data_IF_217212624096
#
_entry.id   IF_217212624096
#
_cell.length_a   1.000
_cell.length_b   1.000
_cell.length_c   1.000
_cell.angle_alpha   90.00
_cell.angle_beta   90.00
_cell.angle_gamma   90.00
#
_symmetry.space_group_name_H-M   'P 1'
#
loop_
_entity.id
_entity.type
_entity.pdbx_description
1 polymer ?
#
# COMPACT_ATOMS: atom_id res chain seq x y z
N UNK A 1 124.08 -4.87 61.91
CA UNK A 1 123.65 -5.42 60.42
C UNK A 1 123.15 -6.70 60.19
N UNK A 2 121.79 -6.86 59.89
CA UNK A 2 120.98 -7.89 59.83
C UNK A 2 119.36 -7.78 59.69
N UNK A 3 118.57 -6.96 60.53
CA UNK A 3 117.26 -7.09 60.57
C UNK A 3 116.65 -6.83 59.36
N UNK A 4 116.59 -5.79 58.34
CA UNK A 4 116.04 -5.30 57.47
C UNK A 4 115.85 -6.62 56.52
N UNK A 5 116.60 -7.41 55.92
CA UNK A 5 116.41 -8.52 55.08
C UNK A 5 115.37 -9.44 54.68
N UNK A 6 114.89 -9.42 56.19
CA UNK A 6 114.13 -11.17 56.89
C UNK A 6 112.18 -10.05 56.59
N UNK A 7 112.42 -8.44 56.68
CA UNK A 7 111.14 -8.20 56.23
C UNK A 7 110.64 -7.84 55.05
N UNK A 8 111.92 -7.72 54.10
CA UNK A 8 111.94 -7.49 52.76
C UNK A 8 110.86 -9.26 52.00
N UNK A 9 111.96 -10.38 52.38
CA UNK A 9 111.43 -11.69 51.96
C UNK A 9 110.00 -12.01 53.03
N UNK A 10 109.35 -11.35 53.98
CA UNK A 10 108.14 -12.16 54.21
C UNK A 10 107.24 -11.12 53.31
N UNK A 11 107.09 -9.52 53.22
CA UNK A 11 106.65 -8.62 51.79
C UNK A 11 106.55 -9.44 50.38
N UNK A 12 107.77 -10.08 50.55
CA UNK A 12 107.56 -10.75 48.88
C UNK A 12 106.91 -12.11 48.58
N UNK A 13 106.84 -12.82 50.10
CA UNK A 13 105.65 -13.99 50.19
C UNK A 13 104.87 -13.33 50.44
N UNK A 14 104.20 -12.76 50.71
CA UNK A 14 102.91 -12.41 51.10
C UNK A 14 102.31 -11.87 49.86
N UNK A 15 103.36 -10.43 48.97
CA UNK A 15 102.70 -10.49 47.77
C UNK A 15 103.04 -11.76 46.74
N UNK A 16 103.43 -12.74 46.42
CA UNK A 16 103.02 -14.08 46.04
C UNK A 16 101.93 -14.60 46.11
N UNK A 17 101.50 -14.95 47.44
CA UNK A 17 100.83 -15.81 48.07
C UNK A 17 99.21 -14.71 47.83
N UNK A 18 99.21 -13.24 47.59
CA UNK A 18 98.08 -12.59 47.49
C UNK A 18 98.01 -12.19 46.08
N UNK A 19 98.59 -12.97 45.16
CA UNK A 19 98.81 -12.70 43.83
C UNK A 19 98.02 -14.10 42.84
N UNK A 20 98.59 -15.52 44.13
CA UNK A 20 98.14 -16.66 43.96
C UNK A 20 96.85 -16.77 44.10
N UNK A 21 96.19 -16.36 45.25
CA UNK A 21 94.91 -16.44 45.78
C UNK A 21 93.63 -15.25 45.02
N UNK A 22 94.63 -14.14 43.69
CA UNK A 22 93.82 -13.69 43.43
C UNK A 22 93.68 -14.24 41.83
N UNK A 23 94.85 -14.55 41.45
CA UNK A 23 94.92 -15.28 40.33
C UNK A 23 93.79 -16.90 40.41
N UNK A 24 93.95 -17.47 41.38
CA UNK A 24 92.70 -18.74 41.56
C UNK A 24 91.50 -18.32 42.07
N UNK A 25 91.10 -16.65 42.15
CA UNK A 25 89.79 -16.67 42.17
C UNK A 25 89.36 -15.63 41.07
N UNK A 26 90.12 -15.36 40.30
CA UNK A 26 90.15 -14.65 38.82
C UNK A 26 89.81 -16.19 37.80
N UNK A 27 90.18 -17.11 38.04
CA UNK A 27 89.99 -18.25 37.20
C UNK A 27 88.31 -18.69 37.44
N UNK A 28 88.12 -18.96 38.42
CA UNK A 28 87.23 -19.52 39.23
C UNK A 28 85.46 -19.20 38.49
N UNK A 29 85.44 -18.03 38.06
CA UNK A 29 84.13 -16.95 37.65
C UNK A 29 84.41 -17.19 36.23
N UNK A 30 84.82 -17.67 34.92
CA UNK A 30 84.67 -18.24 33.57
C UNK A 30 83.62 -19.72 33.68
N UNK A 31 82.22 -18.95 33.77
CA UNK A 31 81.34 -20.64 33.23
C UNK A 31 79.71 -20.34 33.42
N UNK A 32 79.66 -18.86 34.23
CA UNK A 32 78.11 -18.86 34.99
C UNK A 32 77.43 -18.05 33.52
N UNK A 33 76.72 -18.26 33.16
CA UNK A 33 75.57 -17.69 32.49
C UNK A 33 74.44 -17.36 33.20
N UNK A 34 74.12 -16.43 33.87
CA UNK A 34 72.85 -16.00 34.39
C UNK A 34 71.88 -15.91 33.55
N UNK A 35 70.93 -17.23 33.62
CA UNK A 35 69.52 -17.12 32.44
C UNK A 35 68.50 -16.48 33.72
N UNK A 36 67.29 -15.62 33.25
CA UNK A 36 66.72 -15.51 33.79
C UNK A 36 65.37 -16.76 33.85
N UNK A 37 65.37 -17.27 34.37
CA UNK A 37 63.98 -18.51 34.70
C UNK A 37 62.88 -17.80 34.82
N UNK A 38 61.60 -18.34 34.75
CA UNK A 38 60.04 -17.70 35.50
C UNK A 38 59.91 -19.40 36.11
N UNK A 39 58.98 -19.54 36.70
CA UNK A 39 58.23 -20.64 37.35
C UNK A 39 57.09 -20.81 36.22
N UNK A 40 56.52 -21.56 35.55
CA UNK A 40 55.78 -21.93 34.69
C UNK A 40 54.46 -22.05 35.22
N UNK A 41 53.46 -21.47 35.46
CA UNK A 41 52.11 -21.46 35.71
C UNK A 41 51.13 -22.14 34.65
N UNK A 42 50.42 -22.89 35.06
CA UNK A 42 49.26 -23.01 34.28
C UNK A 42 48.31 -22.17 34.28
N UNK A 43 48.37 -20.50 33.27
CA UNK A 43 46.91 -20.06 33.28
C UNK A 43 46.32 -20.37 31.73
N UNK A 44 44.97 -19.59 31.84
CA UNK A 44 44.48 -19.65 30.87
C UNK A 44 44.88 -18.38 29.81
N UNK A 45 45.80 -18.87 28.89
CA UNK A 45 46.38 -17.88 28.18
C UNK A 45 45.03 -17.81 27.35
N UNK A 46 44.45 -16.48 27.42
CA UNK A 46 43.49 -15.72 26.47
C UNK A 46 44.07 -14.76 25.27
N UNK A 47 43.63 -15.17 24.45
CA UNK A 47 44.54 -14.72 22.83
C UNK A 47 43.06 -13.93 22.28
N UNK A 48 43.28 -12.67 22.82
CA UNK A 48 42.58 -11.72 22.02
C UNK A 48 42.23 -11.59 21.12
N UNK A 49 41.36 -12.09 20.21
CA UNK A 49 41.43 -11.22 18.36
C UNK A 49 40.79 -10.38 18.28
N UNK A 50 41.61 -9.06 18.04
CA UNK A 50 40.30 -8.04 18.09
C UNK A 50 39.56 -7.87 16.73
N UNK A 51 38.70 -8.43 16.28
CA UNK A 51 37.92 -8.38 15.29
C UNK A 51 37.23 -7.28 15.12
N UNK A 52 37.20 -6.27 13.84
CA UNK A 52 36.41 -5.31 13.26
C UNK A 52 35.31 -5.62 12.60
N UNK A 53 33.75 -4.86 13.23
CA UNK A 53 32.64 -5.60 12.79
C UNK A 53 31.81 -4.44 12.56
N UNK A 54 30.91 -4.40 11.73
CA UNK A 54 30.00 -3.43 11.41
C UNK A 54 29.09 -3.54 12.00
N UNK A 55 27.78 -2.65 12.79
CA UNK A 55 26.21 -2.78 13.27
C UNK A 55 25.79 -2.22 12.10
N UNK A 56 25.01 -3.31 11.46
CA UNK A 56 23.77 -3.86 10.57
C UNK A 56 22.51 -3.55 11.18
N UNK A 57 21.39 -2.98 10.88
CA UNK A 57 20.23 -3.32 11.09
C UNK A 57 19.86 -4.58 11.15
N UNK A 58 18.72 -5.48 11.43
CA UNK A 58 18.03 -6.54 10.35
C UNK A 58 17.26 -5.97 9.33
N UNK A 59 16.18 -5.14 10.00
CA UNK A 59 15.32 -4.37 8.80
C UNK A 59 15.73 -3.40 8.37
N UNK A 60 16.20 -2.96 7.44
CA UNK A 60 16.04 -1.43 6.83
C UNK A 60 15.24 -0.98 5.89
N UNK A 61 14.14 -0.26 5.97
CA UNK A 61 13.27 0.64 5.07
C UNK A 61 13.28 2.31 4.89
N UNK A 62 13.40 2.03 3.25
CA UNK A 62 13.57 3.59 2.84
C UNK A 62 12.10 3.83 2.54
N UNK A 63 11.38 4.83 3.02
CA UNK A 63 10.44 5.69 3.09
C UNK A 63 10.63 6.72 2.06
N UNK A 64 9.97 6.66 1.29
CA UNK A 64 10.30 8.21 -0.02
C UNK A 64 9.21 8.23 -0.11
N UNK A 65 8.61 10.00 -0.88
CA UNK A 65 7.67 10.46 -1.09
C UNK A 65 7.14 9.37 -2.89
N UNK A 66 6.06 9.48 -2.58
CA UNK A 66 5.33 9.29 -4.22
C UNK A 66 4.58 10.06 -4.44
N UNK A 67 4.61 10.92 -3.81
CA UNK A 67 4.04 12.50 -4.91
C UNK A 67 5.00 13.92 -4.46
N UNK A 68 5.08 14.77 -5.08
CA UNK A 68 5.53 16.00 -5.12
C UNK A 68 4.46 16.88 -4.33
N UNK A 69 5.82 17.56 -3.61
CA UNK A 69 4.46 18.34 -2.50
C UNK A 69 5.51 19.27 -1.75
N UNK A 70 5.02 20.24 -0.94
CA UNK A 70 5.60 20.91 0.05
C UNK A 70 5.34 20.26 1.37
N UNK A 71 6.57 19.81 2.24
CA UNK A 71 6.40 19.41 3.58
C UNK A 71 6.22 20.82 4.44
N UNK A 72 4.89 20.08 4.75
CA UNK A 72 3.79 21.31 5.90
C UNK A 72 4.37 20.69 7.58
N UNK A 73 4.67 19.61 7.82
CA UNK A 73 5.01 19.26 8.97
C UNK A 73 5.59 17.93 8.60
N UNK A 74 7.02 18.20 9.65
CA UNK A 74 8.07 17.18 10.00
C UNK A 74 8.24 16.76 11.67
N UNK A 75 7.08 16.28 11.94
CA UNK A 75 6.98 15.74 13.61
C UNK A 75 7.89 15.15 14.13
N UNK A 76 9.33 14.26 13.64
CA UNK A 76 9.91 13.40 14.21
C UNK A 76 11.61 14.01 13.64
N UNK A 77 12.56 13.43 13.78
CA UNK A 77 13.75 13.99 14.31
C UNK A 77 14.73 12.92 13.77
N UNK A 78 15.59 12.63 13.38
CA UNK A 78 16.76 11.61 13.60
C UNK A 78 17.31 11.10 14.64
N UNK A 79 16.90 9.90 15.25
CA UNK A 79 17.34 9.12 16.40
C UNK A 79 15.98 9.00 17.17
N UNK A 80 14.87 9.72 16.57
CA UNK A 80 13.52 9.46 17.60
C UNK A 80 13.51 7.91 16.90
N UNK A 81 12.77 7.57 18.29
CA UNK A 81 11.91 5.83 18.03
C UNK A 81 10.45 6.35 17.67
N UNK A 82 9.94 5.54 16.20
CA UNK A 82 8.43 5.52 16.07
C UNK A 82 8.04 4.33 16.06
N UNK A 83 6.63 3.94 15.91
CA UNK A 83 6.01 2.88 15.81
C UNK A 83 5.39 2.77 14.67
N UNK A 84 4.87 1.65 14.14
CA UNK A 84 4.19 1.83 12.54
C UNK A 84 2.88 2.47 12.66
N UNK A 85 2.75 2.72 11.50
CA UNK A 85 1.42 4.20 11.38
C UNK A 85 1.67 5.47 12.36
N UNK A 86 3.08 5.74 12.65
CA UNK A 86 3.71 7.00 13.19
C UNK A 86 3.56 8.01 11.91
N UNK A 87 3.10 8.89 12.19
CA UNK A 87 3.51 10.61 11.19
C UNK A 87 4.72 10.77 11.20
N UNK A 88 5.44 10.32 9.94
CA UNK A 88 6.91 10.42 9.64
C UNK A 88 6.83 12.27 9.29
N UNK A 89 6.23 12.43 7.91
CA UNK A 89 6.11 13.46 7.08
C UNK A 89 4.65 13.69 6.55
N UNK A 90 4.27 15.04 6.57
CA UNK A 90 2.94 15.47 5.97
C UNK A 90 3.51 16.30 5.01
N UNK A 91 2.92 16.03 3.52
CA UNK A 91 2.80 17.15 2.92
C UNK A 91 1.70 17.79 2.91
N UNK A 92 1.46 19.08 2.07
CA UNK A 92 0.82 20.00 1.86
C UNK A 92 -0.68 19.08 1.16
N UNK A 93 -2.11 19.66 1.25
CA UNK A 93 -2.77 18.38 1.17
C UNK A 93 -4.12 19.26 0.96
N UNK A 94 -3.88 20.64 0.70
CA UNK A 94 -5.30 21.34 0.12
C UNK A 94 -5.42 21.38 -1.22
N UNK A 95 -4.84 20.65 -2.35
CA UNK A 95 -5.43 20.95 -3.46
C UNK A 95 -5.93 19.17 -3.62
N UNK A 96 -5.47 17.93 -2.94
CA UNK A 96 -5.44 16.98 -2.98
C UNK A 96 -6.78 16.65 -2.14
N UNK A 97 -7.21 17.58 -1.22
CA UNK A 97 -8.55 17.60 -0.50
C UNK A 97 -9.78 18.45 -1.52
N UNK A 98 -8.94 19.07 -2.10
CA UNK A 98 -10.17 20.06 -2.84
C UNK A 98 -10.76 18.93 -3.70
N UNK A 99 -9.49 18.30 -4.75
CA UNK A 99 -9.99 17.05 -5.73
C UNK A 99 -10.59 15.97 -5.35
N UNK A 100 -10.75 15.97 -4.08
CA UNK A 100 -11.65 14.58 -3.27
C UNK A 100 -12.94 15.24 -3.36
N UNK A 101 -12.70 16.31 -2.81
CA UNK A 101 -14.29 17.07 -2.43
C UNK A 101 -15.00 17.29 -4.02
N UNK A 102 -14.28 17.15 -4.86
CA UNK A 102 -14.93 18.33 -5.98
C UNK A 102 -15.45 16.13 -6.95
N UNK A 103 -14.42 15.05 -6.55
CA UNK A 103 -14.98 14.08 -7.21
C UNK A 103 -15.88 13.26 -6.65
N UNK A 104 -15.89 13.65 -4.81
CA UNK A 104 -17.10 12.98 -4.32
C UNK A 104 -18.30 14.01 -4.44
N UNK A 105 -18.85 15.24 -4.91
CA UNK A 105 -19.64 15.99 -5.55
C UNK A 105 -20.19 15.69 -6.65
N UNK A 106 -18.74 15.33 -7.55
CA UNK A 106 -19.78 14.81 -8.77
C UNK A 106 -19.75 13.14 -9.00
N UNK A 107 -19.80 12.12 -8.16
CA UNK A 107 -20.01 11.14 -8.02
C UNK A 107 -21.44 11.32 -7.01
N UNK A 108 -21.69 11.83 -6.53
CA UNK A 108 -23.02 12.30 -5.75
C UNK A 108 -24.19 13.41 -6.64
N UNK A 109 -23.77 13.68 -7.38
CA UNK A 109 -24.58 14.08 -8.47
C UNK A 109 -24.95 13.57 -9.63
N UNK A 110 -24.14 12.57 -9.95
CA UNK A 110 -24.76 11.38 -10.99
C UNK A 110 -25.22 10.11 -10.02
N UNK A 111 -24.84 10.15 -8.55
CA UNK A 111 -26.24 9.09 -8.27
C UNK A 111 -27.33 10.43 -7.78
N UNK A 112 -27.76 11.20 -7.65
CA UNK A 112 -29.07 11.91 -7.74
C UNK A 112 -29.42 11.78 -8.91
N UNK A 113 -28.58 11.80 -9.98
CA UNK A 113 -29.33 11.86 -11.57
C UNK A 113 -29.66 10.38 -11.94
N UNK A 114 -29.28 9.10 -11.56
CA UNK A 114 -29.60 7.46 -11.13
C UNK A 114 -31.03 7.98 -10.54
N UNK A 115 -31.31 8.59 -9.34
CA UNK A 115 -32.31 8.37 -8.64
C UNK A 115 -34.00 9.04 -9.24
N UNK A 116 -33.45 10.58 -10.25
CA UNK A 116 -33.95 10.78 -10.88
C UNK A 116 -34.61 10.35 -12.25
N UNK A 117 -34.04 9.54 -12.75
CA UNK A 117 -34.30 8.47 -13.58
C UNK A 117 -35.58 7.26 -13.25
N UNK A 118 -35.92 7.54 -12.30
CA UNK A 118 -36.94 6.23 -11.72
C UNK A 118 -37.87 7.03 -11.83
N UNK A 119 -38.30 8.50 -11.91
CA UNK A 119 -39.91 8.99 -12.41
C UNK A 119 -39.75 8.93 -13.78
N UNK A 120 -38.97 8.87 -14.56
CA UNK A 120 -38.83 9.02 -16.38
C UNK A 120 -39.06 7.85 -16.39
N UNK A 121 -38.38 6.41 -16.19
CA UNK A 121 -39.23 5.05 -16.23
C UNK A 121 -40.21 4.43 -15.74
N UNK A 122 -40.97 5.07 -14.67
CA UNK A 122 -42.46 5.04 -14.18
C UNK A 122 -43.07 5.41 -14.84
N UNK A 123 -43.10 6.89 -15.73
CA UNK A 123 -44.10 7.68 -16.69
C UNK A 123 -43.83 6.43 -18.50
N UNK A 124 -42.65 5.98 -18.26
CA UNK A 124 -42.95 4.81 -19.85
C UNK A 124 -43.75 3.68 -19.38
N UNK A 125 -43.29 2.75 -18.26
CA UNK A 125 -43.93 2.46 -18.29
C UNK A 125 -45.60 2.33 -18.15
N UNK A 126 -46.25 3.21 -17.01
CA UNK A 126 -47.42 3.81 -17.23
C UNK A 126 -47.76 4.32 -18.52
N UNK A 127 -47.40 4.54 -20.02
CA UNK A 127 -47.65 4.88 -20.79
C UNK A 127 -47.72 3.11 -21.54
N UNK A 128 -46.67 2.29 -21.33
CA UNK A 128 -47.24 1.10 -22.28
C UNK A 128 -48.16 0.19 -21.35
N UNK A 129 -48.41 0.44 -20.12
CA UNK A 129 -49.89 -0.08 -19.65
C UNK A 129 -50.76 0.64 -20.40
N UNK A 130 -50.90 1.90 -20.25
CA UNK A 130 -52.09 2.73 -20.78
C UNK A 130 -52.22 1.96 -22.73
N UNK A 131 -51.39 1.54 -23.44
CA UNK A 131 -51.13 1.38 -24.66
C UNK A 131 -52.02 -0.04 -24.67
N UNK A 132 -51.30 -0.90 -23.35
CA UNK A 132 -51.75 -2.47 -23.52
C UNK A 132 -53.03 -2.52 -23.08
N UNK A 133 -54.05 -1.39 -22.62
CA UNK A 133 -55.14 -1.35 -22.17
C UNK A 133 -55.90 -0.41 -23.55
N UNK A 134 -55.56 -0.24 -24.29
CA UNK A 134 -55.94 0.33 -25.53
C UNK A 134 -56.11 -0.60 -26.71
N UNK A 135 -55.23 -1.47 -26.81
CA UNK A 135 -55.26 -2.93 -27.25
C UNK A 135 -56.28 -3.26 -26.66
N UNK A 136 -56.90 -3.97 -25.70
CA UNK A 136 -57.61 -5.03 -25.36
C UNK A 136 -58.86 -4.16 -25.10
N UNK A 137 -59.26 -3.08 -24.79
CA UNK A 137 -60.05 -1.83 -26.05
C UNK A 137 -60.66 -2.71 -27.23
N UNK A 138 -59.74 -2.31 -28.10
CA UNK A 138 -59.64 -2.46 -29.68
C UNK A 138 -59.78 -3.81 -30.20
N UNK A 139 -59.17 -4.76 -29.02
CA UNK A 139 -59.61 -6.12 -29.84
C UNK A 139 -60.90 -6.47 -29.06
N UNK A 140 -61.46 -5.71 -28.19
CA UNK A 140 -63.43 -6.23 -28.01
C UNK A 140 -64.05 -5.34 -29.02
N UNK A 141 -63.88 -4.41 -29.56
CA UNK A 141 -64.62 -3.83 -30.41
C UNK A 141 -64.10 -4.29 -32.02
N UNK A 142 -63.00 -4.83 -32.17
CA UNK A 142 -62.91 -5.70 -33.37
C UNK A 142 -63.85 -7.07 -33.22
N UNK A 143 -63.32 -7.62 -32.00
CA UNK A 143 -64.88 -8.86 -32.02
C UNK A 143 -66.15 -8.46 -32.05
N UNK A 144 -66.53 -7.59 -31.63
CA UNK A 144 -67.83 -7.33 -31.35
C UNK A 144 -68.39 -6.86 -33.31
N UNK A 145 -67.54 -6.19 -33.98
CA UNK A 145 -67.37 -5.71 -35.49
C UNK A 145 -67.21 -7.22 -35.63
N UNK A 146 -66.80 -8.56 -35.61
CA UNK A 146 -66.45 -9.38 -36.34
C UNK A 146 -67.86 -10.18 -36.01
N UNK A 147 -68.37 -10.51 -35.07
CA UNK A 147 -69.47 -11.06 -34.96
C UNK A 147 -71.25 -10.41 -35.56
N UNK A 148 -70.78 -9.21 -35.89
CA UNK A 148 -71.82 -8.27 -36.40
C UNK A 148 -71.41 -8.91 -38.01
N UNK A 149 -70.24 -8.54 -38.68
CA UNK A 149 -69.70 -9.32 -39.88
C UNK A 149 -70.76 -10.76 -40.28
N UNK A 150 -69.69 -11.37 -39.65
CA UNK A 150 -70.46 -13.21 -39.74
C UNK A 150 -71.68 -12.99 -39.81
N UNK A 151 -72.67 -12.23 -38.82
CA UNK A 151 -74.18 -12.03 -39.05
C UNK A 151 -74.22 -12.05 -40.23
N UNK A 152 -74.19 -11.24 -40.51
CA UNK A 152 -74.48 -9.71 -41.56
C UNK A 152 -74.24 -10.75 -43.11
N UNK A 153 -73.17 -11.74 -43.26
CA UNK A 153 -72.88 -12.50 -44.00
C UNK A 153 -73.34 -13.86 -43.99
N UNK A 154 -73.80 -14.63 -42.63
CA UNK A 154 -75.14 -15.63 -42.96
C UNK A 154 -76.31 -15.15 -43.49
N UNK A 155 -77.25 -13.99 -43.24
CA UNK A 155 -77.85 -13.03 -43.45
C UNK A 155 -78.04 -12.98 -44.74
N UNK A 156 -77.12 -12.24 -45.47
CA UNK A 156 -77.07 -11.99 -46.79
C UNK A 156 -77.19 -13.24 -47.69
N UNK A 157 -76.48 -13.94 -47.07
CA UNK A 157 -76.25 -15.86 -47.96
C UNK A 157 -78.02 -16.31 -47.96
N UNK A 158 -78.65 -15.61 -46.86
CA UNK A 158 -80.08 -16.36 -46.76
C UNK A 158 -81.30 -15.50 -47.36
N UNK A 159 -80.45 -14.76 -48.48
CA UNK A 159 -81.37 -13.07 -48.52
C UNK A 159 -82.25 -12.27 -47.63
N UNK A 160 -81.63 -12.69 -46.35
CA UNK A 160 -82.78 -11.31 -45.19
C UNK A 160 -82.25 -10.22 -45.63
N UNK A 161 -81.05 -9.30 -45.75
CA UNK A 161 -80.56 -8.14 -45.60
C UNK A 161 -80.33 -7.72 -46.98
N UNK A 162 -80.30 -6.50 -46.91
CA UNK A 162 -79.57 -5.82 -48.54
C UNK A 162 -78.16 -5.72 -48.19
N UNK A 163 -77.80 -5.81 -49.77
CA UNK A 163 -75.99 -5.76 -50.01
C UNK A 163 -75.46 -4.31 -48.89
N UNK A 164 -76.43 -3.22 -48.92
CA UNK A 164 -75.93 -2.61 -48.32
C UNK A 164 -75.63 -2.35 -46.68
N UNK A 165 -76.66 -3.24 -46.55
CA UNK A 165 -75.97 -3.58 -44.88
C UNK A 165 -74.84 -4.30 -44.40
N UNK A 166 -74.87 -5.27 -45.69
CA UNK A 166 -73.64 -6.37 -45.69
C UNK A 166 -71.94 -5.48 -45.86
N UNK A 167 -71.99 -4.93 -46.68
CA UNK A 167 -71.06 -3.53 -47.16
C UNK A 167 -70.95 -2.43 -45.99
N UNK A 168 -71.44 -2.53 -45.22
CA UNK A 168 -71.65 -1.50 -43.43
C UNK A 168 -70.89 -2.42 -42.60
N UNK A 169 -71.73 -3.29 -42.73
CA UNK A 169 -70.63 -4.11 -41.24
C UNK A 169 -69.75 -5.06 -41.85
N UNK A 170 -69.06 -4.85 -43.01
CA UNK A 170 -68.03 -4.94 -43.36
C UNK A 170 -66.79 -4.47 -43.39
N UNK A 171 -67.32 -2.91 -43.57
CA UNK A 171 -66.41 -1.59 -43.69
C UNK A 171 -66.13 -1.61 -41.94
N UNK A 172 -67.41 -1.88 -41.18
CA UNK A 172 -67.42 -1.65 -39.29
C UNK A 172 -65.84 -2.55 -39.31
N UNK A 173 -66.01 -3.93 -39.64
CA UNK A 173 -64.89 -4.71 -39.34
C UNK A 173 -63.91 -4.82 -40.20
N UNK A 174 -63.11 -3.72 -41.03
CA UNK A 174 -61.99 -3.53 -41.57
C UNK A 174 -61.37 -2.01 -41.00
N UNK A 175 -62.63 -1.36 -40.29
CA UNK A 175 -62.05 0.33 -39.81
C UNK A 175 -61.48 -0.67 -37.54
N UNK A 176 -62.60 -1.70 -37.31
CA UNK A 176 -62.14 -1.52 -35.98
C UNK A 176 -60.64 -2.71 -36.61
N UNK A 177 -60.61 -3.46 -37.33
CA UNK A 177 -59.29 -4.49 -37.43
C UNK A 177 -57.88 -3.24 -37.33
N UNK A 178 -58.39 -1.94 -38.43
CA UNK A 178 -57.08 -1.33 -38.78
C UNK A 178 -57.22 0.01 -37.56
N UNK A 179 -57.84 -0.25 -36.54
CA UNK A 179 -57.83 0.42 -35.18
C UNK A 179 -56.94 -0.30 -34.22
N UNK A 180 -57.27 -1.73 -34.48
CA UNK A 180 -56.32 -2.96 -33.58
C UNK A 180 -54.88 -2.45 -33.86
N UNK A 181 -54.58 -2.46 -35.59
CA UNK A 181 -53.35 -2.25 -35.71
C UNK A 181 -52.62 -1.25 -35.69
N UNK A 182 -53.64 0.21 -35.65
CA UNK A 182 -53.12 1.29 -34.81
C UNK A 182 -52.81 1.88 -33.21
N UNK A 183 -53.36 0.69 -32.34
CA UNK A 183 -52.64 0.48 -31.29
C UNK A 183 -51.78 -0.22 -30.53
N UNK A 184 -51.61 -1.58 -31.75
CA UNK A 184 -50.77 -2.31 -31.72
C UNK A 184 -49.29 -1.49 -31.74
N UNK A 185 -49.37 -0.80 -32.90
CA UNK A 185 -48.38 0.10 -33.43
C UNK A 185 -47.54 1.63 -32.22
N UNK A 186 -48.72 1.94 -31.73
CA UNK A 186 -48.80 3.07 -30.38
C UNK A 186 -48.07 1.80 -29.42
N UNK A 187 -48.47 1.16 -29.37
CA UNK A 187 -47.45 0.13 -27.62
C UNK A 187 -45.91 -0.31 -28.55
N UNK A 188 -45.93 -0.90 -29.67
CA UNK A 188 -44.95 -0.83 -30.24
C UNK A 188 -43.58 0.55 -30.21
N UNK A 189 -44.13 1.58 -30.06
CA UNK A 189 -43.65 3.10 -29.95
C UNK A 189 -43.70 3.43 -28.78
N UNK A 190 -44.56 2.95 -27.72
CA UNK A 190 -44.63 3.02 -25.88
C UNK A 190 -43.28 2.41 -25.56
N UNK A 191 -43.15 0.78 -26.06
CA UNK A 191 -42.11 -0.12 -25.71
C UNK A 191 -40.65 0.49 -25.92
N UNK A 192 -40.60 1.14 -27.39
CA UNK A 192 -39.55 1.72 -27.64
C UNK A 192 -38.73 3.02 -27.13
N UNK A 193 -39.70 3.53 -26.34
CA UNK A 193 -39.47 4.70 -24.98
C UNK A 193 -38.92 4.32 -24.03
N UNK A 194 -39.52 3.06 -23.39
CA UNK A 194 -39.57 2.62 -22.38
C UNK A 194 -37.88 1.93 -22.39
N UNK A 195 -37.72 1.65 -23.11
CA UNK A 195 -36.42 0.85 -23.46
C UNK A 195 -35.09 1.70 -23.93
N UNK A 196 -35.45 2.81 -24.64
CA UNK A 196 -34.97 4.09 -24.22
C UNK A 196 -34.54 4.43 -22.92
N UNK A 197 -35.53 4.86 -22.48
CA UNK A 197 -35.37 5.40 -20.67
C UNK A 197 -34.80 4.00 -20.04
N UNK A 198 -34.76 2.73 -20.41
CA UNK A 198 -33.61 1.78 -19.76
C UNK A 198 -32.20 1.86 -19.87
N UNK A 199 -32.36 2.45 -21.12
CA UNK A 199 -30.84 2.16 -21.62
C UNK A 199 -30.28 3.78 -21.56
N UNK A 200 -31.11 4.73 -21.05
CA UNK A 200 -30.19 6.01 -20.35
C UNK A 200 -29.70 5.65 -18.87
N UNK A 201 -30.95 4.50 -18.31
CA UNK A 201 -30.51 4.63 -17.39
C UNK A 201 -29.20 3.68 -16.74
N UNK A 202 -29.03 2.40 -17.85
CA UNK A 202 -27.78 1.76 -17.87
C UNK A 202 -26.64 2.72 -18.54
N UNK A 203 -26.63 4.03 -19.11
CA UNK A 203 -25.60 5.02 -19.79
C UNK A 203 -25.36 5.83 -17.93
N UNK A 204 -26.00 5.93 -17.48
CA UNK A 204 -26.06 7.29 -16.23
C UNK A 204 -25.44 5.99 -14.98
N UNK A 205 -25.47 4.50 -15.12
CA UNK A 205 -25.15 3.79 -13.78
C UNK A 205 -23.71 3.50 -14.35
N UNK A 206 -22.81 3.44 -15.68
CA UNK A 206 -21.83 3.37 -16.19
C UNK A 206 -20.86 4.30 -15.43
N UNK A 207 -21.65 5.77 -16.50
CA UNK A 207 -21.18 7.58 -15.45
C UNK A 207 -20.41 7.16 -14.26
N UNK A 208 -21.68 6.51 -13.05
CA UNK A 208 -21.50 6.13 -11.62
C UNK A 208 -20.09 5.45 -11.59
N UNK A 209 -19.79 4.85 -12.19
CA UNK A 209 -18.41 3.38 -12.48
C UNK A 209 -17.44 4.33 -12.75
N UNK A 210 -17.55 5.58 -13.89
CA UNK A 210 -16.47 6.28 -13.70
C UNK A 210 -15.99 7.30 -12.80
N UNK A 211 -17.37 7.96 -12.22
CA UNK A 211 -17.06 9.20 -11.11
C UNK A 211 -16.42 8.60 -10.02
N UNK A 212 -16.78 7.36 -9.52
CA UNK A 212 -16.59 6.44 -8.68
C UNK A 212 -14.81 5.86 -8.38
N UNK A 213 -14.66 5.48 -9.88
CA UNK A 213 -12.96 5.43 -10.26
C UNK A 213 -12.28 6.65 -10.20
N UNK A 214 -12.89 7.83 -10.38
CA UNK A 214 -12.18 9.12 -10.56
C UNK A 214 -12.06 9.43 -8.68
N UNK A 215 -13.18 9.65 -7.51
CA UNK A 215 -12.94 9.53 -6.60
C UNK A 215 -11.87 8.73 -5.88
N UNK A 216 -11.93 7.55 -6.07
CA UNK A 216 -10.69 6.37 -5.80
C UNK A 216 -9.52 7.11 -6.17
N UNK A 217 -9.49 7.66 -6.83
CA UNK A 217 -8.12 8.27 -7.16
C UNK A 217 -7.87 9.20 -6.72
N UNK A 218 -8.46 10.50 -6.38
CA UNK A 218 -8.48 11.39 -5.56
C UNK A 218 -8.32 11.08 -4.37
N UNK A 219 -8.64 9.90 -3.86
CA UNK A 219 -8.61 9.71 -2.57
C UNK A 219 -7.02 8.89 -2.30
N UNK A 220 -6.78 8.49 -3.04
CA UNK A 220 -5.34 7.43 -3.42
C UNK A 220 -4.27 9.01 -3.44
N UNK A 221 -4.63 9.88 -3.89
CA UNK A 221 -3.61 10.77 -4.21
C UNK A 221 -3.52 11.31 -2.50
N UNK A 222 -4.87 11.87 -1.83
CA UNK A 222 -4.69 12.58 -1.00
C UNK A 222 -4.13 11.74 0.25
N UNK A 223 -4.02 10.40 0.24
CA UNK A 223 -3.60 9.13 1.36
C UNK A 223 -2.42 9.91 1.26
N UNK A 224 -1.77 9.58 -0.14
CA UNK A 224 -0.12 10.05 -0.08
C UNK A 224 0.71 10.86 -0.13
N UNK A 225 -0.30 12.15 0.50
CA UNK A 225 -0.10 13.20 1.22
C UNK A 225 1.03 13.23 2.86
N UNK A 226 0.19 12.33 3.54
CA UNK A 226 0.70 11.90 4.59
C UNK A 226 1.60 10.46 4.59
N UNK A 227 2.68 10.59 5.13
CA UNK A 227 3.57 9.21 5.14
C UNK A 227 4.12 9.17 6.02
N UNK A 228 3.32 7.66 6.25
CA UNK A 228 3.38 7.04 7.82
C UNK A 228 4.50 6.05 7.98
N UNK A 229 4.78 5.35 8.92
CA UNK A 229 6.39 4.64 9.49
C UNK A 229 5.35 3.10 8.90
N UNK A 230 5.79 2.01 8.27
CA UNK A 230 5.46 0.60 8.25
C UNK A 230 5.74 -0.83 9.46
N UNK A 231 6.80 -0.05 10.04
CA UNK A 231 7.51 -0.69 11.44
C UNK A 231 7.92 0.39 12.45
N UNK A 232 8.01 -0.60 13.64
CA UNK A 232 8.67 0.12 14.32
C UNK A 232 9.93 0.13 14.45
N UNK A 233 10.47 1.60 14.99
CA UNK A 233 12.04 1.73 14.38
C UNK A 233 12.55 3.09 15.26
N UNK A 234 13.87 3.31 14.78
CA UNK A 234 14.34 4.10 15.40
C UNK A 234 14.57 4.96 13.69
N UNK A 235 15.02 6.10 13.00
CA UNK A 235 15.25 6.88 11.86
C UNK A 235 16.51 6.99 12.55
N UNK A 236 16.84 6.62 11.32
CA UNK A 236 18.51 6.61 10.79
C UNK A 236 19.00 7.80 10.19
N UNK A 237 18.31 8.16 9.17
CA UNK A 237 18.54 9.67 7.73
C UNK A 237 17.27 10.02 7.79
N UNK A 238 17.10 11.15 7.70
CA UNK A 238 16.02 12.07 7.34
C UNK A 238 16.79 13.26 6.65
N UNK A 239 16.91 12.96 5.38
CA UNK A 239 17.42 14.43 4.45
C UNK A 239 16.61 15.53 3.89
N UNK A 240 15.32 15.47 4.77
CA UNK A 240 14.42 16.70 4.32
C UNK A 240 14.07 17.97 5.42
N UNK A 241 13.81 19.03 4.80
CA UNK A 241 13.28 19.90 6.05
C UNK A 241 11.50 20.16 5.90
N UNK A 242 11.14 20.80 7.02
CA UNK A 242 10.11 21.55 6.79
C UNK A 242 10.44 22.91 5.51
N UNK A 243 9.36 22.75 4.69
CA UNK A 243 9.34 23.67 3.97
C UNK A 243 9.83 23.68 2.81
N UNK A 244 10.37 22.40 2.49
CA UNK A 244 11.06 22.03 1.37
C UNK A 244 10.12 21.20 0.22
N UNK A 245 10.59 21.08 -0.80
CA UNK A 245 9.37 20.30 -1.80
C UNK A 245 9.94 19.09 -1.96
N UNK A 246 9.44 18.29 -1.48
CA UNK A 246 9.61 16.21 -1.53
C UNK A 246 9.66 16.38 -3.01
N UNK A 247 10.38 15.34 -3.60
CA UNK A 247 10.30 15.44 -5.08
C UNK A 247 10.16 13.47 -4.97
N UNK A 248 9.56 13.17 -5.95
CA UNK A 248 9.14 11.72 -5.86
C UNK A 248 10.36 10.79 -6.54
N UNK A 249 10.95 10.09 -5.31
CA UNK A 249 11.95 9.32 -5.04
C UNK A 249 13.38 9.98 -4.26
N UNK A 250 13.02 10.90 -3.46
CA UNK A 250 13.72 11.71 -2.60
C UNK A 250 13.90 10.50 -1.25
N UNK A 251 14.68 10.13 -0.93
CA UNK A 251 15.40 8.73 0.18
C UNK A 251 14.96 9.06 1.58
N UNK A 252 14.05 8.57 2.63
CA UNK A 252 14.50 9.17 4.44
C UNK A 252 14.44 6.95 4.73
N UNK A 253 15.42 6.94 5.36
CA UNK A 253 15.46 5.74 5.83
C UNK A 253 15.11 5.47 7.63
N UNK A 254 14.53 4.23 7.89
CA UNK A 254 14.29 4.39 9.29
C UNK A 254 14.24 2.41 9.55
N UNK A 255 15.60 2.40 10.78
CA UNK A 255 15.49 0.71 10.72
C UNK A 255 14.83 0.39 12.41
N UNK A 256 14.85 -0.80 12.34
CA UNK A 256 14.50 -1.69 13.20
C UNK A 256 15.74 -1.73 14.84
N UNK A 257 15.12 -1.54 15.66
CA UNK A 257 16.31 -1.36 16.92
C UNK A 257 16.05 -2.38 17.74
N UNK A 258 15.83 -3.42 17.38
CA UNK A 258 15.24 -4.41 18.87
C UNK A 258 16.26 -5.44 18.46
N UNK A 259 16.99 -5.63 17.45
CA UNK A 259 17.93 -6.86 17.28
C UNK A 259 19.01 -6.77 15.87
N UNK A 260 20.06 -5.82 16.82
CA UNK A 260 21.40 -6.05 16.37
C UNK A 260 21.88 -7.47 16.13
N UNK A 261 22.57 -7.88 14.95
CA UNK A 261 22.93 -9.36 14.59
C UNK A 261 24.68 -8.69 14.14
N UNK A 262 25.46 -9.42 14.80
CA UNK A 262 27.12 -8.78 14.36
C UNK A 262 27.44 -9.75 12.89
N UNK A 263 27.96 -9.70 11.58
CA UNK A 263 28.02 -10.64 11.00
C UNK A 263 29.46 -10.77 10.92
N UNK A 264 29.72 -11.67 11.57
CA UNK A 264 31.40 -12.14 11.33
C UNK A 264 32.27 -12.96 10.48
N UNK A 265 32.85 -12.15 9.95
CA UNK A 265 33.53 -12.80 8.80
C UNK A 265 34.30 -13.98 9.17
N UNK A 266 34.18 -15.12 9.10
CA UNK A 266 34.40 -16.01 9.64
C UNK A 266 33.76 -16.84 10.81
N UNK A 267 32.94 -18.03 10.69
CA UNK A 267 32.08 -19.10 11.12
C UNK A 267 31.26 -18.90 12.34
N UNK A 268 30.08 -18.72 12.56
CA UNK A 268 29.59 -19.46 13.48
C UNK A 268 28.95 -18.21 14.11
N UNK A 269 27.80 -17.92 14.16
CA UNK A 269 26.70 -16.96 14.89
C UNK A 269 26.10 -17.53 16.26
N UNK A 270 26.55 -16.81 17.78
CA UNK A 270 26.20 -17.09 19.02
C UNK A 270 25.15 -15.93 19.74
N UNK A 271 23.92 -16.42 19.97
CA UNK A 271 22.97 -15.38 20.81
C UNK A 271 23.22 -14.66 21.50
N UNK A 272 23.31 -13.33 22.26
CA UNK A 272 23.15 -12.81 23.70
C UNK A 272 22.31 -12.52 23.88
N UNK A 273 21.93 -12.86 25.23
CA UNK A 273 20.44 -12.36 25.88
C UNK A 273 21.01 -10.99 26.52
N UNK A 274 20.50 -10.02 26.66
CA UNK A 274 21.01 -8.45 27.33
C UNK A 274 19.82 -8.92 28.59
N UNK A 275 20.81 -9.00 30.17
CA UNK A 275 20.53 -8.92 30.97
C UNK A 275 20.69 -7.50 31.87
N UNK A 276 20.18 -6.61 32.49
CA UNK A 276 19.54 -4.97 32.34
C UNK A 276 20.46 -5.13 33.89
N UNK A 277 21.02 -4.69 34.38
CA UNK A 277 21.55 -3.72 35.86
C UNK A 277 21.78 -2.93 35.80
N UNK A 278 20.77 -2.06 36.27
CA UNK A 278 20.41 -0.76 36.49
C UNK A 278 20.85 0.03 37.55
N UNK A 279 21.48 0.83 37.03
CA UNK A 279 22.52 1.97 38.34
C UNK A 279 21.86 3.50 37.92
#
# INVERSE_FOLDING_TARGET
MTTKKKFLTAVLIAVAILSAVGYGMFVRNRGVVTVQTGRAIRQDLTQTVSANGEIKPKKYVNVSSNMMGRIVRLPVKEGDRVREGSLLVQLESIQSEADVRSAEASFDAAQTELEGMSASIRSAEATVASAKAEITRSEADLARAKQNFSRAEQMTREGLIAKEQYDRAKADFDISSAQLNAAKARLAQAEAQEAQALTQRASTALRIAQQRAALTRARDQFSKTTIRSTLDGIITNLPVNEGEIAIVGQRAGADDVEQYWYKRNGTRSKRLQSRHHVG
#
